data_IF_404401612683
#
_entry.id   IF_404401612683
#
_cell.length_a   1.000
_cell.length_b   1.000
_cell.length_c   1.000
_cell.angle_alpha   90.00
_cell.angle_beta   90.00
_cell.angle_gamma   90.00
#
_symmetry.space_group_name_H-M   'P 1'
#
loop_
_entity.id
_entity.type
_entity.pdbx_description
1 polymer ?
#
# COMPACT_ATOMS: atom_id res chain seq x y z
N UNK A 1 36.87 -46.52 10.51
CA UNK A 1 36.48 -45.95 10.41
C UNK A 1 34.86 -45.60 9.47
N UNK A 2 33.87 -46.62 10.07
CA UNK A 2 32.64 -46.62 9.37
C UNK A 2 31.77 -45.67 8.97
N UNK A 3 31.74 -45.25 7.48
CA UNK A 3 30.67 -44.18 7.03
C UNK A 3 29.43 -45.09 7.25
N UNK A 4 28.28 -44.75 7.99
CA UNK A 4 26.61 -44.94 7.86
C UNK A 4 26.00 -43.94 6.95
N UNK A 5 25.12 -44.36 6.48
CA UNK A 5 24.40 -43.57 4.96
C UNK A 5 23.91 -42.43 5.84
N UNK A 6 24.19 -42.04 5.27
CA UNK A 6 23.37 -40.42 5.60
C UNK A 6 21.65 -40.35 5.02
N UNK A 7 21.21 -41.07 5.85
CA UNK A 7 19.48 -40.34 5.63
C UNK A 7 19.42 -38.70 4.73
N UNK A 8 18.86 -38.91 3.74
CA UNK A 8 18.23 -37.85 2.68
C UNK A 8 17.17 -37.22 3.74
N UNK A 9 17.97 -35.68 4.01
CA UNK A 9 17.05 -34.86 5.25
C UNK A 9 15.69 -34.78 4.45
N UNK A 10 14.37 -34.95 4.71
CA UNK A 10 13.04 -34.71 4.11
C UNK A 10 12.93 -33.45 4.42
N UNK A 11 12.77 -32.69 3.33
CA UNK A 11 13.10 -31.08 3.23
C UNK A 11 10.93 -30.51 3.92
N UNK A 12 10.47 -31.90 4.85
CA UNK A 12 8.79 -31.28 5.06
C UNK A 12 9.08 -30.99 6.52
N UNK A 13 10.38 -30.26 7.07
CA UNK A 13 10.25 -29.75 8.58
C UNK A 13 11.00 -27.80 8.51
N UNK A 14 11.13 -27.83 7.82
CA UNK A 14 11.81 -26.08 7.22
C UNK A 14 10.78 -24.84 6.54
N UNK A 15 9.36 -25.89 7.00
CA UNK A 15 7.83 -24.53 6.42
C UNK A 15 7.85 -24.66 7.90
N UNK A 16 7.94 -23.70 8.78
CA UNK A 16 7.07 -23.49 9.82
C UNK A 16 6.21 -23.23 9.73
N UNK A 17 5.10 -23.40 10.25
CA UNK A 17 3.77 -22.93 9.96
C UNK A 17 3.38 -21.58 10.03
N UNK A 18 3.50 -20.94 8.79
CA UNK A 18 3.36 -19.54 9.17
C UNK A 18 2.26 -19.17 9.74
N UNK A 19 2.58 -18.97 11.30
CA UNK A 19 1.33 -18.00 11.96
C UNK A 19 1.15 -16.39 11.26
N UNK A 20 1.38 -16.53 10.39
CA UNK A 20 0.58 -15.71 9.99
C UNK A 20 -1.10 -15.92 9.73
N UNK A 21 -1.65 -15.63 10.20
CA UNK A 21 -2.96 -16.40 10.69
C UNK A 21 -3.60 -15.41 10.20
N UNK A 22 -4.42 -16.07 8.91
CA UNK A 22 -5.21 -15.63 8.09
C UNK A 22 -6.47 -14.27 8.33
N UNK A 23 -6.49 -14.20 9.76
CA UNK A 23 -7.18 -13.66 10.88
C UNK A 23 -7.19 -12.32 10.38
N UNK A 24 -6.06 -11.25 9.94
CA UNK A 24 -6.09 -10.22 9.87
C UNK A 24 -5.98 -9.60 8.12
N UNK A 25 -6.44 -10.56 7.50
CA UNK A 25 -6.02 -10.23 6.09
C UNK A 25 -7.52 -9.22 5.15
N UNK A 26 -7.28 -8.81 5.39
CA UNK A 26 -8.17 -7.81 4.35
C UNK A 26 -8.92 -8.22 3.24
N UNK A 27 -10.12 -8.39 2.78
CA UNK A 27 -10.48 -8.90 1.91
C UNK A 27 -9.89 -8.26 0.65
N UNK A 28 -10.21 -8.29 -0.67
CA UNK A 28 -9.98 -7.95 -1.75
C UNK A 28 -11.20 -6.13 -2.16
N UNK A 29 -12.14 -6.63 -1.86
CA UNK A 29 -13.08 -5.31 -1.03
C UNK A 29 -12.79 -4.18 -0.11
N UNK A 30 -12.64 -4.91 1.06
CA UNK A 30 -12.45 -3.62 2.17
C UNK A 30 -10.74 -3.23 1.64
N UNK A 31 -9.99 -3.76 1.20
CA UNK A 31 -8.56 -3.03 0.71
C UNK A 31 -9.14 -2.16 -0.09
N UNK A 32 -10.25 -2.77 -0.91
CA UNK A 32 -10.66 -1.50 -2.27
C UNK A 32 -11.27 -0.24 -1.61
N UNK A 33 -11.97 -0.51 -0.76
CA UNK A 33 -12.86 0.26 0.21
C UNK A 33 -11.75 1.45 0.68
N UNK A 34 -11.03 0.49 2.13
CA UNK A 34 -9.80 1.81 2.47
C UNK A 34 -9.07 2.31 1.26
N UNK A 35 -8.92 2.10 0.41
CA UNK A 35 -7.70 2.97 -0.29
C UNK A 35 -8.78 3.96 -1.30
N UNK A 36 -10.09 3.50 -1.39
CA UNK A 36 -10.65 4.42 -2.14
C UNK A 36 -11.17 5.80 -1.15
N UNK A 37 -11.08 5.69 0.07
CA UNK A 37 -11.44 6.48 1.10
C UNK A 37 -10.18 6.83 1.42
N UNK A 38 -8.86 6.74 1.57
CA UNK A 38 -7.92 7.57 1.54
C UNK A 38 -7.46 7.77 0.61
N UNK A 39 -7.48 7.80 -1.04
CA UNK A 39 -7.85 8.44 -1.68
C UNK A 39 -8.30 9.78 -1.89
N UNK A 40 -9.75 10.02 -1.22
CA UNK A 40 -10.60 11.03 -1.09
C UNK A 40 -10.00 11.55 0.08
N UNK A 41 -9.50 11.10 1.61
CA UNK A 41 -8.50 11.90 2.22
C UNK A 41 -7.81 12.82 1.67
N UNK A 42 -6.75 12.00 1.15
CA UNK A 42 -5.66 12.57 0.28
C UNK A 42 -6.23 14.23 -0.88
N UNK A 43 -6.79 13.69 -1.95
CA UNK A 43 -7.52 15.08 -2.15
C UNK A 43 -8.08 15.62 -1.55
N UNK A 44 -8.56 15.88 -0.20
CA UNK A 44 -9.37 16.85 0.24
C UNK A 44 -7.89 17.62 1.50
N UNK A 45 -6.80 17.04 1.71
CA UNK A 45 -5.79 17.31 2.27
C UNK A 45 -4.77 18.40 1.31
N UNK A 46 -4.74 17.81 0.14
CA UNK A 46 -4.04 18.52 -1.20
C UNK A 46 -5.09 20.36 -1.14
N UNK A 47 -6.19 20.32 -1.14
CA UNK A 47 -7.29 21.27 -1.68
C UNK A 47 -7.16 22.39 -0.03
N UNK A 48 -6.84 21.88 1.10
CA UNK A 48 -6.50 22.68 2.16
C UNK A 48 -5.25 22.73 2.24
N UNK A 49 -4.14 22.45 1.55
CA UNK A 49 -2.79 22.90 1.76
C UNK A 49 -2.65 24.12 0.82
N UNK A 50 -3.52 23.53 -0.47
CA UNK A 50 -3.42 25.09 -1.90
C UNK A 50 -4.67 25.77 -1.09
N UNK A 51 -5.37 25.81 -0.26
CA UNK A 51 -6.39 26.69 0.57
C UNK A 51 -5.39 27.68 1.41
N UNK A 52 -4.33 27.28 2.21
CA UNK A 52 -3.45 27.50 2.95
C UNK A 52 -2.74 28.54 2.46
N UNK A 53 -1.67 27.92 1.55
CA UNK A 53 -0.72 28.33 0.80
C UNK A 53 -1.39 29.32 -0.24
N UNK A 54 -2.71 29.59 -0.58
CA UNK A 54 -3.07 31.11 -1.17
C UNK A 54 -3.58 32.11 -0.67
N UNK A 55 -3.76 31.78 1.08
CA UNK A 55 -4.36 32.64 2.19
C UNK A 55 -2.72 33.23 2.63
N UNK A 56 -1.94 32.65 3.17
CA UNK A 56 -0.28 33.18 3.49
C UNK A 56 0.48 33.59 2.99
N UNK A 57 0.84 35.40 3.53
CA UNK A 57 1.96 36.03 2.44
C UNK A 57 3.38 35.43 3.25
N UNK A 58 3.26 34.36 4.55
CA UNK A 58 4.59 34.18 5.09
C UNK A 58 5.05 33.46 4.39
N UNK A 59 6.61 33.69 3.77
CA UNK A 59 7.22 32.63 2.87
C UNK A 59 7.86 31.54 4.12
N UNK A 60 7.77 31.32 5.31
CA UNK A 60 8.42 30.32 6.17
C UNK A 60 7.31 29.56 6.02
N UNK A 61 5.72 29.85 6.59
CA UNK A 61 4.51 28.68 6.21
C UNK A 61 4.29 28.28 5.13
N UNK A 62 4.48 29.38 4.51
CA UNK A 62 3.92 28.92 2.94
C UNK A 62 5.02 27.57 1.95
N UNK A 63 6.74 27.80 2.38
CA UNK A 63 7.32 26.89 2.05
C UNK A 63 7.35 25.64 3.28
N UNK A 64 6.64 25.70 4.22
CA UNK A 64 6.74 23.98 4.97
C UNK A 64 4.72 23.37 4.37
N UNK A 65 4.11 24.75 4.26
CA UNK A 65 2.54 24.57 3.02
C UNK A 65 2.92 23.68 1.53
N UNK A 66 4.33 24.05 1.02
CA UNK A 66 4.19 23.99 -0.01
C UNK A 66 4.46 22.20 -0.20
N UNK A 67 5.79 21.58 1.02
CA UNK A 67 6.51 20.84 1.14
C UNK A 67 5.24 19.64 1.55
N UNK A 68 4.16 20.35 2.10
CA UNK A 68 3.13 19.07 3.00
C UNK A 68 2.09 18.94 1.44
N UNK A 69 1.68 19.90 0.55
CA UNK A 69 1.02 19.53 -0.75
C UNK A 69 1.80 18.66 -1.59
N UNK A 70 3.37 18.99 -1.73
CA UNK A 70 4.42 18.29 -2.55
C UNK A 70 4.11 16.15 -2.13
N UNK A 71 4.38 16.42 -0.83
CA UNK A 71 4.06 15.41 -0.05
C UNK A 71 2.58 14.46 0.12
N UNK A 72 2.20 15.11 0.19
CA UNK A 72 -0.03 14.48 0.13
C UNK A 72 0.16 14.18 -1.93
N UNK A 73 0.49 14.73 -2.53
CA UNK A 73 0.75 15.05 -4.12
C UNK A 73 0.99 13.72 -4.96
N UNK A 74 2.61 13.02 -3.67
CA UNK A 74 2.97 11.83 -4.34
C UNK A 74 1.98 10.44 -3.41
N UNK A 75 1.69 11.02 -2.42
CA UNK A 75 0.79 10.13 -1.88
C UNK A 75 -0.49 9.46 -2.52
N UNK A 76 -0.96 10.47 -2.89
CA UNK A 76 -2.14 10.43 -3.65
C UNK A 76 -1.70 9.55 -5.27
N UNK A 77 -0.70 9.50 -5.83
CA UNK A 77 -0.35 9.12 -7.58
C UNK A 77 -0.18 7.74 -6.55
N UNK A 78 0.89 7.31 -5.39
CA UNK A 78 1.24 5.96 -5.14
C UNK A 78 -0.48 5.50 -4.68
N UNK A 79 -1.74 5.90 -4.12
CA UNK A 79 -3.05 5.60 -3.62
C UNK A 79 -3.55 4.62 -5.06
N UNK A 80 -3.41 6.13 -5.78
CA UNK A 80 -4.30 5.70 -7.44
C UNK A 80 -3.37 4.70 -8.42
N UNK A 81 -2.39 4.95 -8.36
CA UNK A 81 -1.46 3.44 -8.62
C UNK A 81 -1.72 2.03 -8.06
N UNK A 82 -1.53 1.93 -6.93
CA UNK A 82 -2.26 0.84 -5.90
C UNK A 82 -3.48 0.48 -6.63
N UNK A 83 -4.82 1.19 -6.84
CA UNK A 83 -5.88 1.26 -6.94
C UNK A 83 -5.78 0.82 -8.29
N UNK A 84 -5.19 0.94 -9.01
CA UNK A 84 -5.43 0.75 -11.00
C UNK A 84 -4.90 -0.77 -10.67
N UNK A 85 -3.77 -0.89 -10.06
CA UNK A 85 -3.07 -2.48 -9.97
C UNK A 85 -3.91 -3.05 -9.50
N UNK A 86 -4.85 -2.86 -8.81
CA UNK A 86 -5.85 -4.16 -7.60
C UNK A 86 -6.98 -4.45 -8.97
N UNK A 87 -7.25 -3.09 -9.54
CA UNK A 87 -8.56 -2.91 -10.84
C UNK A 87 -8.14 -4.13 -11.80
N UNK A 88 -6.80 -4.06 -12.06
CA UNK A 88 -6.04 -4.90 -13.16
C UNK A 88 -6.27 -6.38 -13.11
N UNK A 89 -5.52 -6.50 -11.67
CA UNK A 89 -5.64 -8.28 -11.08
C UNK A 89 -7.18 -8.80 -10.91
N UNK A 90 -7.77 -8.16 -10.52
CA UNK A 90 -9.32 -8.23 -10.45
C UNK A 90 -10.39 -8.97 -12.07
N UNK A 91 -9.50 -7.58 -12.62
CA UNK A 91 -10.00 -8.07 -14.11
C UNK A 91 -9.46 -9.00 -14.92
N UNK A 92 -8.03 -9.42 -14.52
CA UNK A 92 -7.21 -10.78 -15.21
C UNK A 92 -7.92 -11.89 -14.83
N UNK A 93 -8.35 -12.34 -13.30
CA UNK A 93 -8.58 -13.03 -12.64
C UNK A 93 -10.13 -13.22 -12.84
N UNK A 94 -11.22 -12.30 -13.63
CA UNK A 94 -12.08 -12.39 -13.98
C UNK A 94 -12.24 -13.42 -14.94
N UNK A 95 -11.25 -12.20 -16.24
CA UNK A 95 -10.94 -13.10 -17.81
C UNK A 95 -10.58 -14.69 -18.09
N UNK A 96 -9.51 -15.23 -16.90
CA UNK A 96 -9.08 -16.57 -17.16
C UNK A 96 -8.11 -16.59 -18.22
N UNK A 97 -7.23 -17.37 -17.99
CA UNK A 97 -6.20 -17.99 -19.60
C UNK A 97 -6.86 -18.29 -20.65
#
# INVERSE_FOLDING_TARGET
>A
MSGGPVEPNRPDAMLGVSDWDDEDLLTLVEASQRLGAEINASRRRIRQAEEALAEDDSPAIGAVDAAVLAAECLRLQQLVRAAERIQRGQADAQTGP
#
